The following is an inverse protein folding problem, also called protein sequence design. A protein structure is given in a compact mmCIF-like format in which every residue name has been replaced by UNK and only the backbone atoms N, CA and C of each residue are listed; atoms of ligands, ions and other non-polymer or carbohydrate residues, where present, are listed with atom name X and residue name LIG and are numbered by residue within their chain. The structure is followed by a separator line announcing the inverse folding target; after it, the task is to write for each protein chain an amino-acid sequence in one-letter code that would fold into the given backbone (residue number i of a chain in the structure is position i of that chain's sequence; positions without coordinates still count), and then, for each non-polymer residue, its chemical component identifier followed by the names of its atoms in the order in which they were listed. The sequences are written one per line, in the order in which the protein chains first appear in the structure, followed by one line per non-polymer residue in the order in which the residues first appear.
data_IF_792550808748
#
_entry.id   IF_792550808748
#
_cell.length_a   1.000
_cell.length_b   1.000
_cell.length_c   1.000
_cell.angle_alpha   90.00
_cell.angle_beta   90.00
_cell.angle_gamma   90.00
#
_symmetry.space_group_name_H-M   'P 1'
#
loop_
_entity.id
_entity.type
_entity.pdbx_description
1 polymer ?
#
# COMPACT_ATOMS: atom_id res chain seq x y z
N UNK A 1 -14.38 -25.09 -31.98
CA UNK A 1 -14.62 -25.09 -30.48
C UNK A 1 -13.92 -26.47 -29.89
N UNK A 2 -13.10 -25.76 -28.67
CA UNK A 2 -12.72 -24.70 -28.11
C UNK A 2 -11.30 -25.00 -27.07
N UNK A 3 -10.08 -24.34 -27.37
CA UNK A 3 -9.25 -23.82 -26.67
C UNK A 3 -8.69 -23.04 -25.99
N UNK A 4 -10.02 -22.09 -25.91
CA UNK A 4 -9.98 -20.65 -25.46
C UNK A 4 -9.63 -20.69 -23.84
N UNK A 5 -9.50 -21.49 -23.35
CA UNK A 5 -8.99 -21.54 -22.05
C UNK A 5 -7.59 -22.70 -21.50
N UNK A 6 -6.82 -23.25 -22.81
CA UNK A 6 -5.31 -23.68 -22.49
C UNK A 6 -4.71 -22.94 -22.91
N UNK A 7 -3.47 -22.15 -22.13
CA UNK A 7 -2.32 -21.46 -22.40
C UNK A 7 -1.56 -22.50 -22.24
N UNK A 8 -0.44 -22.42 -23.62
CA UNK A 8 0.84 -23.04 -22.94
C UNK A 8 2.04 -22.30 -23.33
N UNK A 9 2.76 -22.68 -21.62
CA UNK A 9 4.51 -22.59 -22.00
C UNK A 9 5.06 -23.92 -22.37
N UNK A 10 6.60 -22.93 -22.82
CA UNK A 10 7.53 -24.16 -23.15
C UNK A 10 8.83 -23.53 -22.08
N UNK A 11 9.63 -24.67 -21.43
CA UNK A 11 10.69 -24.70 -20.71
C UNK A 11 11.80 -24.95 -21.68
N UNK A 12 12.96 -24.49 -21.94
CA UNK A 12 14.32 -25.05 -22.78
C UNK A 12 15.15 -25.12 -21.18
N UNK A 13 16.07 -26.66 -21.45
CA UNK A 13 16.83 -27.23 -20.95
C UNK A 13 18.29 -26.95 -21.35
N UNK A 14 19.08 -26.85 -20.86
CA UNK A 14 20.62 -26.71 -21.28
C UNK A 14 20.85 -28.07 -20.29
N UNK A 15 21.33 -29.13 -20.73
CA UNK A 15 22.12 -30.23 -20.13
C UNK A 15 23.02 -30.24 -19.74
N UNK A 16 24.19 -29.47 -20.41
CA UNK A 16 25.52 -28.77 -19.79
C UNK A 16 25.37 -28.25 -18.51
N UNK A 17 24.02 -27.41 -18.06
CA UNK A 17 23.80 -26.94 -16.60
C UNK A 17 23.53 -27.96 -15.82
N UNK A 18 24.09 -27.85 -14.91
CA UNK A 18 23.81 -29.24 -13.71
C UNK A 18 22.22 -28.87 -13.28
N UNK A 19 22.06 -28.25 -12.88
CA UNK A 19 20.65 -27.47 -12.34
C UNK A 19 19.58 -28.34 -13.26
N UNK A 20 19.47 -27.92 -14.35
CA UNK A 20 18.87 -28.52 -16.00
C UNK A 20 19.09 -29.53 -15.94
N UNK A 21 20.29 -30.26 -15.79
CA UNK A 21 20.51 -31.94 -16.05
C UNK A 21 19.35 -32.62 -14.68
N UNK A 22 19.61 -32.34 -13.37
CA UNK A 22 18.94 -32.36 -12.52
C UNK A 22 17.29 -32.64 -12.58
N UNK A 23 16.81 -31.61 -12.53
CA UNK A 23 15.48 -31.06 -12.81
C UNK A 23 14.98 -31.82 -14.23
N UNK A 24 15.28 -32.07 -15.40
CA UNK A 24 15.20 -33.30 -16.32
C UNK A 24 14.81 -34.64 -15.64
N UNK A 25 15.78 -35.09 -15.18
CA UNK A 25 15.74 -36.26 -14.63
C UNK A 25 14.76 -36.95 -14.29
N UNK A 26 14.43 -35.97 -12.97
CA UNK A 26 12.85 -35.73 -12.52
C UNK A 26 11.41 -35.93 -13.49
N UNK A 27 11.97 -35.03 -14.12
CA UNK A 27 11.01 -34.45 -14.89
C UNK A 27 10.55 -35.62 -16.28
N UNK A 28 11.69 -37.01 -16.61
CA UNK A 28 11.25 -37.98 -17.47
C UNK A 28 11.16 -39.01 -16.79
N UNK A 29 11.32 -38.90 -15.74
CA UNK A 29 10.99 -40.43 -15.03
C UNK A 29 10.27 -39.85 -13.65
N UNK A 30 8.84 -39.18 -14.14
CA UNK A 30 8.11 -38.77 -12.54
C UNK A 30 7.15 -39.93 -12.55
N UNK A 31 7.06 -39.91 -11.15
CA UNK A 31 5.86 -40.83 -10.78
C UNK A 31 4.76 -40.44 -10.99
N UNK A 32 3.95 -41.16 -12.05
CA UNK A 32 2.33 -40.19 -11.84
C UNK A 32 1.09 -40.86 -11.03
N UNK A 33 1.86 -41.26 -9.61
CA UNK A 33 1.42 -41.88 -8.47
C UNK A 33 1.54 -40.73 -7.69
N UNK A 34 2.51 -39.97 -7.69
CA UNK A 34 3.19 -39.17 -6.78
C UNK A 34 2.46 -37.64 -7.40
N UNK A 35 2.64 -37.13 -8.92
CA UNK A 35 1.98 -36.18 -9.61
C UNK A 35 1.48 -36.66 -10.69
N UNK A 36 0.73 -36.08 -11.49
CA UNK A 36 -0.43 -36.81 -12.16
C UNK A 36 0.43 -36.14 -13.77
N UNK A 37 0.82 -35.12 -13.83
CA UNK A 37 1.52 -35.07 -15.50
C UNK A 37 2.99 -33.94 -14.67
N UNK A 38 3.88 -33.84 -15.95
CA UNK A 38 5.08 -32.81 -16.02
C UNK A 38 4.45 -31.71 -15.88
N UNK A 39 3.41 -31.04 -16.11
CA UNK A 39 3.24 -30.08 -16.43
C UNK A 39 2.60 -29.50 -14.98
N UNK A 40 1.53 -30.63 -14.37
CA UNK A 40 1.56 -29.93 -12.64
C UNK A 40 2.00 -30.24 -11.71
N UNK A 41 3.52 -31.03 -12.15
CA UNK A 41 4.50 -30.49 -11.18
C UNK A 41 4.89 -29.46 -11.50
N UNK A 42 4.90 -28.64 -12.40
CA UNK A 42 5.72 -27.94 -12.41
C UNK A 42 4.74 -26.71 -12.44
N UNK A 43 3.68 -26.32 -11.99
CA UNK A 43 2.63 -25.45 -11.64
C UNK A 43 2.84 -25.51 -10.13
N UNK A 44 2.84 -26.78 -9.19
CA UNK A 44 2.47 -26.92 -8.12
C UNK A 44 4.27 -26.53 -7.12
N UNK A 45 4.86 -26.52 -8.08
CA UNK A 45 6.76 -26.16 -7.57
C UNK A 45 6.30 -24.65 -7.96
N UNK A 46 5.68 -23.92 -8.80
CA UNK A 46 5.81 -22.69 -8.77
C UNK A 46 4.77 -22.01 -7.98
N UNK A 47 3.57 -22.72 -7.90
CA UNK A 47 2.93 -22.07 -6.79
C UNK A 47 3.72 -22.13 -5.03
N UNK A 48 3.80 -23.27 -4.70
CA UNK A 48 4.68 -23.45 -3.82
C UNK A 48 5.49 -22.14 -3.72
N UNK A 49 6.52 -21.91 -4.90
CA UNK A 49 7.29 -20.65 -4.60
C UNK A 49 6.56 -19.04 -4.24
N UNK A 50 5.61 -19.25 -5.16
CA UNK A 50 5.10 -17.48 -5.29
C UNK A 50 4.15 -17.18 -3.69
N UNK A 51 3.38 -19.00 -3.60
CA UNK A 51 2.70 -18.43 -1.90
C UNK A 51 4.12 -17.95 -0.73
N UNK A 52 5.23 -19.04 -0.99
CA UNK A 52 6.53 -18.46 0.08
C UNK A 52 6.86 -17.08 -0.09
N UNK A 53 7.15 -16.84 -1.20
CA UNK A 53 8.23 -15.16 -1.60
C UNK A 53 6.60 -14.25 -1.50
N UNK A 54 5.53 -13.99 -1.83
CA UNK A 54 4.35 -13.24 -2.30
C UNK A 54 4.54 -13.15 -3.62
N UNK A 55 3.27 -12.70 -4.45
CA UNK A 55 3.33 -12.67 -6.02
C UNK A 55 4.24 -11.61 -6.39
N UNK A 56 3.71 -10.45 -5.15
CA UNK A 56 4.61 -9.22 -5.60
C UNK A 56 6.25 -9.41 -5.56
N UNK A 57 6.91 -10.30 -5.47
CA UNK A 57 8.30 -10.98 -5.40
C UNK A 57 8.64 -10.56 -6.93
N UNK A 58 7.53 -11.81 -7.59
CA UNK A 58 7.98 -12.32 -9.54
C UNK A 58 6.90 -11.05 -10.09
N UNK A 59 6.68 -10.63 -9.72
CA UNK A 59 5.41 -9.61 -10.87
C UNK A 59 6.19 -8.22 -10.56
N UNK A 60 6.75 -7.70 -11.35
CA UNK A 60 7.19 -6.04 -11.47
C UNK A 60 5.64 -4.98 -11.24
N UNK A 61 5.32 -4.72 -10.34
CA UNK A 61 4.35 -3.43 -10.28
C UNK A 61 4.67 -2.95 -11.44
N UNK A 62 3.47 -2.94 -12.27
CA UNK A 62 3.09 -1.99 -13.16
C UNK A 62 3.28 -0.79 -12.69
N UNK A 63 3.98 0.15 -12.36
CA UNK A 63 3.76 1.63 -11.94
C UNK A 63 2.41 2.04 -13.03
N UNK A 64 1.26 1.99 -12.78
CA UNK A 64 0.27 2.28 -13.27
C UNK A 64 0.87 4.14 -13.14
N UNK A 65 1.09 4.94 -13.96
CA UNK A 65 1.30 6.34 -14.24
C UNK A 65 0.10 6.77 -14.34
N UNK A 66 -0.77 5.84 -14.14
CA UNK A 66 -2.64 6.37 -13.67
C UNK A 66 -2.36 7.81 -12.40
N UNK A 67 -3.08 9.11 -13.34
CA UNK A 67 -3.03 9.64 -11.88
C UNK A 67 -4.21 9.00 -10.67
N UNK A 68 -4.79 8.15 -10.73
CA UNK A 68 -5.54 7.50 -9.78
C UNK A 68 -5.21 6.88 -8.78
N UNK A 69 -5.30 6.32 -7.19
CA UNK A 69 -4.34 5.81 -6.38
C UNK A 69 -5.46 4.60 -6.15
N UNK A 70 -4.89 3.45 -6.50
CA UNK A 70 -5.91 2.29 -6.00
C UNK A 70 -6.21 1.65 -4.61
N UNK A 71 -7.06 1.34 -3.79
CA UNK A 71 -8.08 1.06 -2.82
C UNK A 71 -6.60 0.66 -1.90
N UNK A 72 -5.75 -0.48 -2.61
CA UNK A 72 -5.43 -0.60 -1.30
C UNK A 72 -4.00 0.13 -1.08
N UNK A 73 -3.78 0.92 -1.93
CA UNK A 73 -2.55 1.99 -2.17
C UNK A 73 -3.06 3.50 -0.98
N UNK A 74 -4.70 3.47 -1.01
CA UNK A 74 -4.88 4.64 -0.33
C UNK A 74 -5.29 3.54 1.16
N UNK A 75 -5.26 2.23 1.64
CA UNK A 75 -5.42 2.01 2.87
C UNK A 75 -3.93 2.37 3.18
N UNK A 76 -2.67 2.13 2.41
CA UNK A 76 -1.62 1.76 3.30
C UNK A 76 -1.31 3.73 2.98
N UNK A 77 -1.29 4.34 2.74
CA UNK A 77 -1.26 6.09 2.95
C UNK A 77 -1.71 6.34 4.07
N UNK A 78 -3.32 5.81 4.35
CA UNK A 78 -3.94 6.14 5.44
C UNK A 78 -3.01 5.80 6.77
N UNK A 79 -2.85 4.53 6.75
CA UNK A 79 -1.78 3.55 7.94
C UNK A 79 -0.84 4.60 8.00
N UNK A 80 0.27 4.71 6.86
CA UNK A 80 1.35 5.62 7.39
C UNK A 80 0.87 6.94 8.04
N UNK A 81 0.31 7.80 7.45
CA UNK A 81 -0.42 9.10 8.11
C UNK A 81 -0.84 8.74 9.53
N UNK A 82 -1.80 7.60 9.90
CA UNK A 82 -1.60 7.37 11.15
C UNK A 82 -0.62 7.15 11.94
N UNK A 83 0.27 6.05 11.49
CA UNK A 83 1.18 6.19 12.23
C UNK A 83 2.31 7.21 12.65
N UNK A 84 2.58 7.98 11.56
CA UNK A 84 3.34 9.65 11.61
C UNK A 84 2.62 10.29 12.45
N UNK A 85 1.04 10.56 12.15
CA UNK A 85 0.41 11.61 13.54
C UNK A 85 0.74 10.66 15.20
N UNK A 86 0.64 9.89 15.00
CA UNK A 86 0.65 9.26 16.46
C UNK A 86 2.37 9.44 16.75
N UNK A 87 3.10 9.07 15.61
CA UNK A 87 4.78 9.12 16.51
C UNK A 87 5.21 10.87 16.64
N UNK A 88 4.44 11.67 15.93
CA UNK A 88 4.64 13.21 16.14
C UNK A 88 3.84 13.44 17.59
N UNK A 89 2.82 13.18 17.92
CA UNK A 89 2.48 13.20 19.25
C UNK A 89 2.77 12.26 20.30
N UNK A 90 3.51 11.43 20.19
CA UNK A 90 4.13 10.48 21.05
C UNK A 90 5.62 11.83 21.29
N UNK A 91 6.47 12.30 20.07
CA UNK A 91 7.37 13.22 20.25
C UNK A 91 6.90 14.12 21.01
N UNK A 92 6.06 15.46 20.86
CA UNK A 92 5.76 16.32 21.78
C UNK A 92 4.90 16.26 23.01
N UNK A 93 4.48 14.87 23.59
CA UNK A 93 4.19 14.55 24.85
C UNK A 93 5.74 14.55 25.77
N UNK A 94 6.54 13.84 25.16
CA UNK A 94 8.29 13.69 25.57
C UNK A 94 8.81 14.63 25.99
N UNK A 95 8.12 15.99 24.37
CA UNK A 95 9.28 17.44 24.91
C UNK A 95 8.46 18.05 26.32
N UNK A 96 7.16 17.99 26.07
CA UNK A 96 6.60 18.58 27.53
C UNK A 96 6.75 17.85 28.38
N UNK A 97 6.60 16.32 28.38
CA UNK A 97 7.33 16.13 29.92
C UNK A 97 8.58 16.17 30.19
N UNK A 98 9.62 15.95 29.06
CA UNK A 98 11.25 16.62 29.08
C UNK A 98 11.55 17.96 29.66
N UNK A 99 10.71 18.95 29.31
CA UNK A 99 10.94 20.14 29.22
C UNK A 99 10.48 20.83 30.90
N UNK A 100 9.38 19.95 31.08
CA UNK A 100 8.51 20.58 32.69
C UNK A 100 9.49 19.82 33.93
N UNK A 101 10.03 18.34 33.47
CA UNK A 101 10.98 17.93 34.20
C UNK A 101 12.39 18.57 34.44
N UNK A 102 12.69 19.00 33.30
CA UNK A 102 14.41 19.52 33.07
C UNK A 102 13.70 21.63 33.46
N UNK A 103 12.75 22.00 33.69
CA UNK A 103 12.23 23.10 34.40
C UNK A 103 12.22 23.39 35.69
N UNK A 104 12.14 22.17 36.17
CA UNK A 104 12.31 22.70 37.98
C UNK A 104 13.27 23.11 38.84
N UNK A 105 14.41 23.80 37.66
CA UNK A 105 15.70 24.01 38.41
C UNK A 105 15.82 25.46 38.22
N UNK A 106 14.80 26.18 37.65
CA UNK A 106 14.89 27.66 37.26
C UNK A 106 13.76 28.38 37.75
N UNK A 107 13.44 28.70 38.83
CA UNK A 107 12.86 29.82 39.09
C UNK A 107 12.63 30.94 38.71
N UNK A 108 11.63 31.79 38.24
CA UNK A 108 11.29 32.95 38.29
C UNK A 108 9.98 32.89 37.59
N UNK A 109 8.84 33.57 38.26
CA UNK A 109 7.16 34.26 38.17
C UNK A 109 7.22 34.97 37.22
N UNK A 110 6.63 34.95 36.18
CA UNK A 110 5.97 35.87 34.85
C UNK A 110 4.42 36.02 35.38
N UNK A 111 4.54 37.53 35.56
CA UNK A 111 2.70 37.73 35.93
C UNK A 111 2.17 37.92 34.25
N UNK A 112 0.70 37.67 34.36
CA UNK A 112 0.46 37.09 33.43
C UNK A 112 -1.05 38.96 33.29
N UNK A 113 -0.33 39.30 32.39
CA UNK A 113 -1.62 40.40 31.76
C UNK A 113 -1.87 40.16 30.27
N UNK A 114 -3.38 39.38 30.42
CA UNK A 114 -4.35 39.37 29.99
C UNK A 114 -4.72 40.61 28.79
N UNK A 115 -4.67 40.82 27.90
CA UNK A 115 -5.58 41.60 26.64
C UNK A 115 -6.40 40.59 26.10
N UNK A 116 -7.67 40.75 25.92
CA UNK A 116 -8.52 40.53 25.28
C UNK A 116 -8.76 40.38 23.60
N UNK A 117 -8.67 38.66 23.34
CA UNK A 117 -8.40 38.63 21.78
C UNK A 117 -9.95 38.79 21.25
N UNK A 118 -10.24 40.02 20.51
CA UNK A 118 -11.06 40.44 19.78
C UNK A 118 -11.47 39.13 18.91
N UNK A 119 -12.30 38.06 19.05
CA UNK A 119 -13.05 37.23 17.28
C UNK A 119 -13.16 37.98 16.28
N UNK A 120 -12.76 37.96 15.59
CA UNK A 120 -13.23 38.33 13.88
C UNK A 120 -13.63 37.19 13.63
N UNK A 121 -15.36 37.61 13.51
CA UNK A 121 -16.40 36.29 12.78
C UNK A 121 -16.13 36.06 11.32
N UNK A 122 -15.09 35.23 10.52
CA UNK A 122 -15.12 35.36 9.17
C UNK A 122 -16.04 35.01 8.95
N UNK A 123 -16.95 35.96 8.26
CA UNK A 123 -18.32 35.70 7.22
C UNK A 123 -17.79 35.08 6.10
N UNK A 124 -18.47 33.78 5.91
CA UNK A 124 -18.47 32.57 4.72
C UNK A 124 -19.06 33.69 3.62
N UNK A 125 -18.04 33.64 2.69
CA UNK A 125 -18.56 34.19 1.27
C UNK A 125 -18.77 33.02 0.46
N UNK A 126 -19.44 32.34 0.56
CA UNK A 126 -20.27 31.42 -0.91
C UNK A 126 -20.55 31.71 -2.17
N UNK A 127 -18.94 31.05 -2.56
CA UNK A 127 -18.80 31.46 -4.09
C UNK A 127 -19.51 31.05 -4.83
N UNK A 128 -20.57 31.98 -5.70
CA UNK A 128 -21.65 32.10 -6.13
C UNK A 128 -21.51 30.76 -7.63
N UNK A 129 -20.24 30.91 -8.01
CA UNK A 129 -20.20 29.68 -9.02
C UNK A 129 -20.72 28.20 -8.49
N UNK A 130 -19.95 28.08 -7.14
CA UNK A 130 -20.27 26.78 -6.39
C UNK A 130 -21.60 26.18 -6.46
N UNK A 131 -22.68 27.19 -5.98
CA UNK A 131 -24.26 27.05 -5.77
C UNK A 131 -24.63 26.66 -7.38
N UNK A 132 -23.97 27.50 -8.15
CA UNK A 132 -24.72 27.09 -9.90
C UNK A 132 -24.32 25.35 -10.35
N UNK A 133 -23.31 24.97 -10.10
CA UNK A 133 -22.61 24.19 -10.36
C UNK A 133 -23.56 22.40 -9.70
N UNK A 134 -23.97 22.98 -8.41
CA UNK A 134 -24.33 21.84 -7.32
C UNK A 134 -25.86 21.92 -7.82
N UNK A 135 -26.19 22.94 -7.83
CA UNK A 135 -28.00 23.26 -8.97
C UNK A 135 -28.28 22.48 -10.18
N UNK A 136 -27.29 22.57 -10.82
CA UNK A 136 -27.21 21.98 -12.43
C UNK A 136 -26.79 20.18 -11.83
N UNK A 137 -26.20 20.24 -10.53
CA UNK A 137 -25.66 18.01 -10.65
C UNK A 137 -27.15 17.87 -10.14
N UNK A 138 -28.02 18.57 -9.51
CA UNK A 138 -29.12 18.23 -8.76
C UNK A 138 -30.86 18.36 -9.60
N UNK A 139 -30.28 18.85 -11.18
CA UNK A 139 -31.19 18.53 -12.25
C UNK A 139 -32.58 19.58 -11.86
N UNK A 140 -32.32 20.59 -10.74
CA UNK A 140 -33.68 21.90 -11.08
C UNK A 140 -32.82 22.86 -11.74
N UNK A 141 -33.29 22.47 -12.69
CA UNK A 141 -33.81 23.66 -14.21
C UNK A 141 -35.02 24.17 -13.71
N UNK A 142 -34.79 25.79 -13.26
CA UNK A 142 -36.42 26.54 -13.55
C UNK A 142 -36.36 26.87 -15.03
#
# INVERSE_FOLDING_TARGET
MALDHIIKHSCRFNIKNPQHKKVNEVLVNLNPEVCKSKSQFLIDAAEYYIDHFGKEAFVERLTDDSPYVTKSELQNIEDKMLTKAIMTAKDEVIRLLGGTLAGVAATKQIVVQSEPVQMEESKEEYDEVISDYALSCMGMEE
#
